data_IF_173667768147
#
_entry.id   IF_173667768147
#
_cell.length_a   1.000
_cell.length_b   1.000
_cell.length_c   1.000
_cell.angle_alpha   90.00
_cell.angle_beta   90.00
_cell.angle_gamma   90.00
#
_symmetry.space_group_name_H-M   'P 1'
#
loop_
_entity.id
_entity.type
_entity.pdbx_description
1 polymer ?
#
# COMPACT_ATOMS: atom_id res chain seq x y z
N UNK A 1 -19.39 14.59 -15.53
CA UNK A 1 -19.57 13.93 -14.30
C UNK A 1 -18.32 13.18 -13.40
N UNK A 2 -17.08 13.11 -13.25
CA UNK A 2 -16.59 12.20 -13.51
C UNK A 2 -16.12 11.38 -11.96
N UNK A 3 -16.62 10.15 -12.58
CA UNK A 3 -16.67 8.88 -11.58
C UNK A 3 -14.94 9.15 -10.93
N UNK A 4 -15.19 9.36 -9.79
CA UNK A 4 -13.73 9.10 -9.03
C UNK A 4 -14.17 7.91 -8.80
N UNK A 5 -13.46 6.89 -9.01
CA UNK A 5 -13.77 5.77 -8.57
C UNK A 5 -12.47 5.45 -7.73
N UNK A 6 -13.61 5.37 -6.10
CA UNK A 6 -12.23 4.81 -4.93
C UNK A 6 -12.10 2.89 -5.21
N UNK A 7 -12.33 2.45 -6.14
CA UNK A 7 -11.95 0.76 -6.39
C UNK A 7 -10.45 1.03 -6.55
N UNK A 8 -9.75 0.21 -5.42
CA UNK A 8 -8.22 -0.19 -5.91
C UNK A 8 -8.31 -1.50 -6.28
N UNK A 9 -8.29 -1.38 -7.84
CA UNK A 9 -8.36 -2.82 -8.50
C UNK A 9 -6.91 -2.29 -8.62
N UNK A 10 -6.51 -3.94 -8.10
CA UNK A 10 -5.02 -3.91 -7.69
C UNK A 10 -4.11 -3.61 -9.35
N UNK A 11 -3.58 -2.54 -9.19
CA UNK A 11 -3.05 -1.98 -10.75
C UNK A 11 -1.51 -2.34 -10.21
N UNK A 12 -1.28 -4.10 -10.49
CA UNK A 12 -0.17 -4.61 -10.41
C UNK A 12 -0.05 -6.08 -11.19
N UNK A 13 0.67 -5.82 -12.50
CA UNK A 13 1.15 -6.83 -13.12
C UNK A 13 1.19 -8.37 -12.41
N UNK A 14 1.53 -8.57 -11.73
CA UNK A 14 1.67 -9.53 -10.85
C UNK A 14 1.33 -9.33 -8.76
N UNK A 15 0.06 -9.45 -8.97
CA UNK A 15 -0.32 -8.86 -7.48
C UNK A 15 -0.32 -10.17 -6.63
N UNK A 16 0.02 -11.45 -7.03
CA UNK A 16 0.22 -12.38 -6.41
C UNK A 16 1.82 -12.84 -5.75
N UNK A 17 2.56 -12.33 -6.61
CA UNK A 17 3.84 -12.15 -6.40
C UNK A 17 4.55 -10.91 -5.50
N UNK A 18 3.58 -10.32 -5.47
CA UNK A 18 3.95 -9.04 -4.45
C UNK A 18 3.55 -9.16 -3.38
N UNK A 19 1.98 -9.56 -3.06
CA UNK A 19 1.62 -10.38 -1.79
C UNK A 19 2.27 -10.98 -1.34
N UNK A 20 3.45 -12.50 -1.98
CA UNK A 20 3.95 -13.60 -1.52
C UNK A 20 5.13 -12.77 -0.72
N UNK A 21 5.74 -11.66 -1.39
CA UNK A 21 7.02 -10.78 -0.51
C UNK A 21 6.62 -10.21 -0.10
N UNK A 22 5.41 -9.54 0.12
CA UNK A 22 5.10 -8.99 1.42
C UNK A 22 4.77 -9.74 2.72
N UNK A 23 4.76 -10.81 2.58
CA UNK A 23 4.28 -11.90 3.62
C UNK A 23 5.57 -12.98 3.90
N UNK A 24 6.63 -12.64 3.20
CA UNK A 24 8.45 -13.02 3.56
C UNK A 24 8.37 -12.21 4.47
N UNK A 25 8.49 -11.02 3.66
CA UNK A 25 9.35 -9.54 4.77
C UNK A 25 8.28 -9.86 6.20
N UNK A 26 7.23 -10.34 6.62
CA UNK A 26 6.67 -10.43 7.80
C UNK A 26 7.04 -11.83 8.86
N UNK A 27 7.89 -12.87 7.78
CA UNK A 27 8.15 -13.68 8.56
C UNK A 27 9.38 -13.54 9.78
N UNK A 28 8.61 -14.21 10.86
CA UNK A 28 9.47 -14.10 12.26
C UNK A 28 9.23 -12.97 12.89
N UNK A 29 8.47 -11.83 12.51
CA UNK A 29 8.15 -10.88 13.27
C UNK A 29 7.25 -10.54 14.38
N UNK A 30 7.05 -9.87 15.17
CA UNK A 30 6.07 -10.23 16.11
C UNK A 30 5.31 -9.03 15.46
N UNK A 31 3.73 -8.90 16.34
CA UNK A 31 2.82 -8.09 15.83
C UNK A 31 3.36 -6.47 15.67
N UNK A 32 4.12 -6.23 16.52
CA UNK A 32 4.40 -5.02 16.83
C UNK A 32 5.85 -4.67 15.32
N UNK A 33 6.60 -5.38 15.66
CA UNK A 33 7.34 -5.33 14.41
C UNK A 33 7.12 -5.15 13.05
N UNK A 34 5.88 -6.24 12.89
CA UNK A 34 4.82 -6.11 11.21
C UNK A 34 4.27 -4.85 10.84
N UNK A 35 3.58 -4.21 12.32
CA UNK A 35 3.03 -2.79 12.39
C UNK A 35 4.07 -1.80 12.03
N UNK A 36 5.07 -2.11 12.73
CA UNK A 36 6.43 -1.22 12.07
C UNK A 36 6.99 -1.15 10.79
N UNK A 37 6.87 -2.49 10.33
CA UNK A 37 7.43 -3.10 8.65
C UNK A 37 6.32 -1.95 8.04
N UNK A 38 5.04 -1.82 8.10
CA UNK A 38 3.94 -1.67 7.68
C UNK A 38 4.05 0.09 7.34
N UNK A 39 4.42 0.59 8.49
CA UNK A 39 4.20 1.72 8.31
C UNK A 39 5.68 2.66 7.44
N UNK A 40 6.48 2.19 8.09
CA UNK A 40 8.19 2.27 6.99
C UNK A 40 7.92 1.88 5.54
N UNK A 41 6.81 0.69 4.92
CA UNK A 41 6.62 0.76 3.94
C UNK A 41 5.63 1.67 3.38
N UNK A 42 4.74 2.31 4.03
CA UNK A 42 3.89 3.47 3.28
C UNK A 42 4.60 4.86 3.30
N UNK A 43 5.77 4.98 4.02
CA UNK A 43 6.98 5.80 4.08
C UNK A 43 7.59 6.07 2.71
N UNK A 44 8.17 4.86 2.19
CA UNK A 44 8.98 4.42 1.39
C UNK A 44 8.38 4.38 -0.27
N UNK A 45 7.04 3.71 -0.73
CA UNK A 45 6.00 3.92 -1.46
C UNK A 45 5.59 5.32 -1.71
N UNK A 46 5.52 6.38 -0.22
CA UNK A 46 4.68 7.32 -0.60
C UNK A 46 5.80 8.53 -1.54
N UNK A 47 7.17 8.39 -0.87
CA UNK A 47 8.12 9.17 -1.63
C UNK A 47 8.86 8.49 -3.01
N UNK A 48 8.41 6.55 -3.09
CA UNK A 48 8.60 6.92 -4.86
C UNK A 48 7.18 7.07 -5.65
N UNK A 49 5.86 7.70 -4.96
CA UNK A 49 4.86 8.32 -5.88
C UNK A 49 5.46 9.33 -5.88
N UNK A 50 5.76 10.67 -4.54
CA UNK A 50 6.23 11.76 -4.99
C UNK A 50 4.95 12.72 -5.37
N UNK A 51 3.98 12.26 -5.39
CA UNK A 51 2.48 13.43 -5.41
C UNK A 51 1.61 13.02 -4.23
N UNK A 52 1.55 14.33 -3.20
CA UNK A 52 0.31 14.41 -2.28
C UNK A 52 -0.94 14.15 -3.06
N UNK A 53 -1.87 14.81 -3.94
CA UNK A 53 -2.45 14.51 -4.86
C UNK A 53 -2.90 12.65 -4.69
N UNK A 54 -2.33 12.11 -5.43
CA UNK A 54 -2.32 11.11 -5.41
C UNK A 54 -2.22 9.91 -4.22
N UNK A 55 -1.55 10.77 -3.29
CA UNK A 55 -1.36 9.81 -1.55
C UNK A 55 -2.84 10.16 -1.19
N UNK A 56 -3.38 11.45 -1.13
CA UNK A 56 -4.37 11.97 -0.73
C UNK A 56 -5.77 10.45 -1.52
N UNK A 57 -5.82 10.53 -2.38
CA UNK A 57 -6.42 9.17 -2.96
C UNK A 57 -6.26 8.32 -2.65
N UNK A 58 -4.95 7.92 -2.06
CA UNK A 58 -4.80 6.55 -1.51
C UNK A 58 -5.66 6.13 -0.43
N UNK A 59 -5.29 7.33 0.92
CA UNK A 59 -5.71 7.21 1.77
C UNK A 59 -7.04 7.44 1.88
N UNK A 60 -7.84 7.83 1.05
CA UNK A 60 -9.39 7.76 0.98
C UNK A 60 -9.93 6.80 0.16
N UNK A 61 -9.04 5.93 -0.74
CA UNK A 61 -9.17 4.59 -0.89
C UNK A 61 -9.26 3.41 0.00
N UNK A 62 -8.92 3.97 1.27
CA UNK A 62 -7.93 2.63 2.16
C UNK A 62 -8.89 3.34 3.08
N UNK A 63 -9.53 3.97 3.47
CA UNK A 63 -10.45 3.83 4.32
C UNK A 63 -12.12 3.98 3.99
N UNK A 64 -12.19 3.74 2.79
CA UNK A 64 -13.90 3.25 1.91
C UNK A 64 -13.56 1.53 2.18
#
# INVERSE_FOLDING_TARGET
>A
MTHMTTDIQLNLEDADGFYEQLLDAHLDLSDKESALLNAKLILVMANAIGNSAALARCLAAAKA
#
